data_IF_608173412106
#
_entry.id   IF_608173412106
#
_cell.length_a   1.000
_cell.length_b   1.000
_cell.length_c   1.000
_cell.angle_alpha   90.00
_cell.angle_beta   90.00
_cell.angle_gamma   90.00
#
_symmetry.space_group_name_H-M   'P 1'
#
loop_
_entity.id
_entity.type
_entity.pdbx_description
1 polymer ?
#
# COMPACT_ATOMS: atom_id res chain seq x y z
N UNK A 1 11.81 32.91 6.98
CA UNK A 1 11.88 31.12 6.95
C UNK A 1 11.54 30.41 8.22
N UNK A 2 10.92 29.37 7.95
CA UNK A 2 10.67 28.42 9.53
C UNK A 2 11.66 28.09 9.36
N UNK A 3 12.37 27.68 10.59
CA UNK A 3 13.52 27.07 10.75
C UNK A 3 13.41 25.59 11.02
N UNK A 4 13.48 24.72 10.42
CA UNK A 4 12.57 23.39 10.30
C UNK A 4 14.19 22.21 11.10
N UNK A 5 14.33 23.24 11.84
CA UNK A 5 15.56 22.30 12.75
C UNK A 5 15.02 22.09 14.34
N UNK A 6 14.07 23.28 15.23
CA UNK A 6 14.03 23.06 16.55
C UNK A 6 13.07 22.14 16.39
N UNK A 7 13.24 20.80 17.41
CA UNK A 7 12.50 20.03 17.91
C UNK A 7 11.78 19.99 19.03
N UNK A 8 10.75 20.61 18.99
CA UNK A 8 9.67 21.29 20.21
C UNK A 8 9.19 19.73 20.59
N UNK A 9 9.16 19.47 22.34
CA UNK A 9 8.12 18.55 22.70
C UNK A 9 7.38 18.95 23.69
N UNK A 10 5.75 18.52 23.73
CA UNK A 10 4.84 18.87 24.21
C UNK A 10 4.32 17.93 24.92
N UNK A 11 4.02 17.66 26.12
CA UNK A 11 2.87 16.72 26.82
C UNK A 11 1.58 16.98 26.86
N UNK A 12 1.00 15.89 27.05
CA UNK A 12 -0.66 16.29 26.90
C UNK A 12 -1.36 14.71 27.53
N UNK A 13 -1.61 14.63 28.97
CA UNK A 13 -2.07 13.69 29.86
C UNK A 13 -0.93 12.97 29.85
N UNK A 14 -0.91 11.70 29.66
CA UNK A 14 0.24 10.51 29.35
C UNK A 14 1.01 10.89 28.08
N UNK A 15 0.62 11.09 26.98
CA UNK A 15 1.77 11.49 26.12
C UNK A 15 2.50 12.39 25.75
N UNK A 16 3.47 12.09 25.14
CA UNK A 16 4.39 12.97 24.77
C UNK A 16 4.90 13.30 22.96
N UNK A 17 4.57 14.34 22.46
CA UNK A 17 4.65 14.50 20.97
C UNK A 17 6.14 15.23 20.80
N UNK A 18 6.76 15.49 19.52
CA UNK A 18 7.69 15.49 19.37
C UNK A 18 7.76 16.22 17.67
N UNK A 19 7.33 17.47 17.32
CA UNK A 19 7.72 18.10 16.55
C UNK A 19 8.52 19.11 16.03
N UNK A 20 8.79 19.36 14.98
CA UNK A 20 8.86 21.10 14.30
C UNK A 20 7.71 22.15 14.43
N UNK A 21 8.02 23.69 13.85
CA UNK A 21 7.31 24.25 13.64
C UNK A 21 6.36 23.98 12.12
N UNK A 22 7.30 23.46 11.35
CA UNK A 22 7.30 23.41 10.26
C UNK A 22 6.23 21.66 10.07
N UNK A 23 6.62 20.85 10.75
CA UNK A 23 5.72 19.82 10.79
C UNK A 23 4.26 20.21 11.34
N UNK A 24 4.04 20.93 12.60
CA UNK A 24 2.70 21.32 12.85
C UNK A 24 1.94 22.27 11.58
N UNK A 25 2.68 23.27 11.19
CA UNK A 25 2.22 23.94 9.87
C UNK A 25 1.65 22.88 8.49
N UNK A 26 2.59 21.80 8.24
CA UNK A 26 2.20 20.72 7.73
C UNK A 26 1.04 20.35 7.93
N UNK A 27 0.77 19.45 9.48
CA UNK A 27 -0.26 19.14 9.88
C UNK A 27 -2.10 20.00 9.65
N UNK A 28 -1.81 21.00 10.05
CA UNK A 28 -2.82 22.06 9.89
C UNK A 28 -3.02 22.43 8.62
N UNK A 29 -2.25 22.23 7.45
CA UNK A 29 -2.54 22.14 5.74
C UNK A 29 -3.10 21.03 5.29
N UNK A 30 -2.54 19.61 6.36
CA UNK A 30 -3.39 18.10 5.76
C UNK A 30 -4.83 18.74 6.01
N UNK A 31 -5.04 19.12 7.23
CA UNK A 31 -6.55 19.33 7.44
C UNK A 31 -7.10 19.87 6.94
N UNK A 32 -6.88 21.34 6.58
CA UNK A 32 -7.55 21.68 5.72
C UNK A 32 -7.92 21.04 4.16
N UNK A 33 -6.82 20.62 3.94
CA UNK A 33 -7.44 20.04 2.41
C UNK A 33 -8.48 19.08 2.79
N UNK A 34 -8.12 18.02 3.73
CA UNK A 34 -9.04 16.98 4.16
C UNK A 34 -10.25 17.40 4.30
N UNK A 35 -10.42 18.89 4.79
CA UNK A 35 -11.78 19.55 5.25
C UNK A 35 -12.27 20.09 3.49
N UNK A 36 -11.52 20.19 3.00
CA UNK A 36 -12.42 20.83 1.62
C UNK A 36 -12.82 20.08 0.56
N UNK A 37 -12.42 18.64 0.93
CA UNK A 37 -12.65 17.29 0.09
C UNK A 37 -14.18 16.98 0.97
N UNK A 38 -13.59 16.53 2.38
CA UNK A 38 -14.96 16.10 3.46
C UNK A 38 -15.16 17.07 4.34
N UNK A 39 -16.14 17.71 4.28
CA UNK A 39 -16.48 18.76 4.91
C UNK A 39 -17.02 18.57 6.81
N UNK A 40 -17.83 16.99 6.51
CA UNK A 40 -18.05 16.91 8.15
C UNK A 40 -16.18 15.95 8.67
N UNK A 41 -15.66 16.42 8.76
CA UNK A 41 -14.28 15.37 8.92
C UNK A 41 -13.73 16.64 10.35
N UNK A 42 -13.70 15.75 11.11
CA UNK A 42 -13.75 16.11 12.93
C UNK A 42 -11.73 16.63 12.77
N UNK A 43 -11.65 17.53 14.00
CA UNK A 43 -10.48 18.11 14.17
C UNK A 43 -9.62 17.46 14.95
N UNK A 44 -8.84 17.08 14.20
CA UNK A 44 -7.90 16.06 14.67
C UNK A 44 -6.94 16.91 16.08
N UNK A 45 -5.68 16.20 16.81
CA UNK A 45 -4.69 16.02 17.28
C UNK A 45 -3.46 16.69 16.55
N UNK A 46 -3.83 18.25 16.52
CA UNK A 46 -2.77 18.28 15.80
C UNK A 46 -0.87 18.08 15.89
N UNK A 47 -0.85 17.98 17.29
CA UNK A 47 0.59 17.69 18.13
C UNK A 47 0.72 16.65 17.84
N UNK A 48 0.16 15.80 17.63
CA UNK A 48 -0.22 13.73 16.81
C UNK A 48 0.00 13.53 15.62
N UNK A 49 -0.45 14.58 14.68
CA UNK A 49 -0.64 14.83 13.60
C UNK A 49 0.84 15.05 13.06
N UNK A 50 1.20 16.42 13.47
CA UNK A 50 3.00 16.73 13.62
C UNK A 50 4.16 15.92 13.98
N UNK A 51 4.04 14.93 15.01
CA UNK A 51 4.80 14.30 15.42
C UNK A 51 5.14 13.23 14.27
N UNK A 52 3.45 12.39 13.83
CA UNK A 52 3.60 11.54 12.67
C UNK A 52 4.41 11.90 11.60
N UNK A 53 4.15 13.45 11.04
CA UNK A 53 4.96 13.61 10.06
C UNK A 53 6.62 14.20 10.04
N UNK A 54 6.69 14.67 11.51
CA UNK A 54 7.98 13.99 11.74
C UNK A 54 8.67 13.48 11.69
N UNK A 55 8.16 12.25 12.03
CA UNK A 55 8.80 10.18 12.23
C UNK A 55 8.73 9.87 10.61
N UNK A 56 7.68 10.37 9.46
CA UNK A 56 8.01 9.97 8.30
C UNK A 56 9.19 10.94 7.59
N UNK A 57 9.74 12.39 8.19
CA UNK A 57 10.83 12.96 7.27
C UNK A 57 12.11 12.54 8.52
N UNK A 58 12.01 12.37 9.63
CA UNK A 58 13.25 11.98 10.91
C UNK A 58 13.62 10.66 10.41
N UNK A 59 12.77 9.23 10.96
CA UNK A 59 12.98 8.55 10.53
C UNK A 59 12.36 7.23 9.78
N UNK A 60 11.92 8.02 8.66
CA UNK A 60 11.41 6.77 7.30
C UNK A 60 12.17 7.77 6.32
N UNK A 61 13.17 9.10 6.35
CA UNK A 61 13.98 9.46 5.68
C UNK A 61 13.30 9.79 4.28
N UNK A 62 11.67 9.77 4.58
CA UNK A 62 10.92 11.10 3.47
C UNK A 62 11.55 11.92 3.26
N UNK A 63 11.84 12.84 2.14
CA UNK A 63 11.68 14.07 1.77
C UNK A 63 10.08 15.21 2.26
N UNK A 64 10.40 16.61 3.00
CA UNK A 64 8.76 16.50 3.01
C UNK A 64 7.89 16.84 1.76
N UNK A 65 9.10 17.69 0.49
CA UNK A 65 8.75 17.68 -0.68
C UNK A 65 7.77 16.35 -1.17
N UNK A 66 8.26 15.31 -1.11
CA UNK A 66 7.82 13.54 -1.31
C UNK A 66 6.08 13.60 -1.33
N UNK A 67 6.40 13.62 0.63
CA UNK A 67 5.26 13.74 1.26
C UNK A 67 4.61 14.57 0.92
N UNK A 68 4.53 15.70 0.45
CA UNK A 68 3.57 16.73 -0.18
C UNK A 68 2.67 15.94 -1.07
N UNK A 69 3.77 15.85 -2.10
CA UNK A 69 3.17 14.76 -3.52
C UNK A 69 2.34 14.09 -3.40
N UNK A 70 2.67 12.92 -2.68
CA UNK A 70 2.30 11.71 -2.41
C UNK A 70 0.61 12.03 -1.84
N UNK A 71 0.84 13.07 -0.91
CA UNK A 71 -0.59 13.64 -0.42
C UNK A 71 -1.26 13.75 -1.19
N UNK A 72 -1.08 15.21 -1.96
CA UNK A 72 -1.71 15.82 -2.61
C UNK A 72 -2.38 15.00 -3.81
N UNK A 73 -1.02 13.83 -4.24
CA UNK A 73 -2.33 12.92 -5.60
C UNK A 73 -3.22 11.94 -5.06
N UNK A 74 -2.93 11.68 -3.36
CA UNK A 74 -3.76 10.52 -2.65
C UNK A 74 -5.28 11.68 -2.55
N UNK A 75 -5.54 12.66 -2.16
CA UNK A 75 -6.11 13.14 -2.13
C UNK A 75 -7.11 13.68 -3.30
N UNK A 76 -6.54 13.42 -4.18
CA UNK A 76 -7.45 13.67 -5.83
C UNK A 76 -8.05 12.50 -6.01
N UNK A 77 -7.56 11.40 -6.40
CA UNK A 77 -7.72 10.47 -6.06
C UNK A 77 -9.19 9.86 -5.58
N UNK A 78 -9.95 9.38 -6.34
CA UNK A 78 -11.92 9.41 -5.71
C UNK A 78 -11.61 8.33 -4.60
N UNK A 79 -10.87 7.33 -4.33
CA UNK A 79 -10.56 6.11 -3.75
C UNK A 79 -9.61 6.18 -2.32
N UNK A 80 -8.61 6.81 -2.99
CA UNK A 80 -7.88 7.71 -1.45
C UNK A 80 -7.64 8.50 -1.03
N UNK A 81 -8.88 9.49 -1.71
CA UNK A 81 -9.11 10.65 -0.77
C UNK A 81 -9.96 10.83 0.78
N UNK A 82 -10.61 9.48 0.47
CA UNK A 82 -11.66 8.91 1.45
C UNK A 82 -10.74 8.05 2.58
N UNK A 83 -10.00 7.41 2.01
CA UNK A 83 -8.72 6.66 2.84
C UNK A 83 -7.69 7.32 3.87
N UNK A 84 -7.25 8.35 3.21
CA UNK A 84 -5.82 8.80 3.48
C UNK A 84 -6.26 10.34 4.33
N UNK A 85 -7.06 10.05 5.56
CA UNK A 85 -7.75 11.16 5.93
C UNK A 85 -6.54 11.31 7.54
N UNK A 86 -5.67 10.97 7.53
CA UNK A 86 -4.62 11.44 8.47
C UNK A 86 -2.95 11.23 8.28
N UNK A 87 -2.10 12.08 8.99
CA UNK A 87 -0.36 11.31 8.85
C UNK A 87 -0.52 10.06 8.81
N UNK A 88 -0.85 9.73 9.75
CA UNK A 88 -0.86 7.89 10.16
C UNK A 88 -1.29 7.45 9.26
N UNK A 89 -2.06 7.35 8.39
CA UNK A 89 -2.99 6.16 7.46
C UNK A 89 -2.22 7.08 5.83
N UNK A 90 -1.24 7.60 5.55
CA UNK A 90 -0.44 8.36 4.77
C UNK A 90 0.80 7.56 5.18
N UNK A 91 1.33 7.44 5.84
CA UNK A 91 2.45 6.55 6.87
C UNK A 91 2.21 5.73 6.42
N UNK A 92 1.50 4.85 6.85
CA UNK A 92 1.03 2.75 6.48
C UNK A 92 1.17 3.01 5.28
N UNK A 93 0.36 3.79 4.21
CA UNK A 93 0.50 3.69 3.02
C UNK A 93 1.03 3.79 1.94
N UNK A 94 2.08 5.06 2.22
CA UNK A 94 3.09 5.54 1.76
C UNK A 94 3.61 4.75 0.43
N UNK A 95 4.32 3.80 1.08
CA UNK A 95 5.06 2.89 -0.39
C UNK A 95 4.12 2.65 -1.53
N UNK A 96 2.86 2.10 -1.36
CA UNK A 96 2.01 1.97 -2.12
C UNK A 96 1.24 2.94 -2.82
N UNK A 97 1.00 4.15 -2.29
CA UNK A 97 0.82 5.53 -2.68
C UNK A 97 1.66 6.54 -3.47
N UNK A 98 2.60 6.24 -3.40
CA UNK A 98 4.01 6.71 -4.23
C UNK A 98 3.97 5.63 -5.23
N UNK A 99 4.10 4.02 -5.12
CA UNK A 99 4.26 3.85 -6.69
C UNK A 99 3.08 4.14 -7.62
N UNK A 100 1.76 3.85 -7.30
CA UNK A 100 0.47 4.44 -8.34
C UNK A 100 0.61 5.53 -8.51
N UNK A 101 0.83 7.00 -7.86
CA UNK A 101 1.50 7.98 -7.80
C UNK A 101 2.40 8.39 -9.52
N UNK A 102 3.53 7.65 -9.41
CA UNK A 102 4.53 7.50 -10.43
C UNK A 102 4.20 6.74 -11.57
N UNK A 103 3.45 5.74 -11.43
CA UNK A 103 2.53 4.55 -12.52
C UNK A 103 1.81 6.24 -12.85
N UNK A 104 0.88 6.52 -12.39
CA UNK A 104 -0.17 7.56 -13.35
C UNK A 104 0.64 8.35 -13.66
N UNK A 105 1.25 8.97 -13.50
CA UNK A 105 2.46 10.20 -14.50
C UNK A 105 3.11 9.64 -15.76
N UNK A 106 3.55 8.10 -15.70
CA UNK A 106 3.97 7.57 -16.72
C UNK A 106 2.44 7.21 -17.67
N UNK A 107 1.37 6.25 -17.26
CA UNK A 107 0.23 6.59 -17.89
C UNK A 107 0.01 8.41 -18.61
N UNK A 108 -0.26 9.30 -18.01
CA UNK A 108 -0.33 10.64 -18.49
C UNK A 108 0.76 10.50 -19.91
N UNK A 109 1.92 10.70 -19.82
CA UNK A 109 2.77 10.92 -20.69
C UNK A 109 3.12 9.94 -21.84
N UNK A 110 2.45 8.94 -22.50
CA UNK A 110 2.46 8.03 -23.30
C UNK A 110 0.99 8.55 -24.27
N UNK A 111 1.46 9.00 -25.64
CA UNK A 111 0.64 9.60 -26.73
C UNK A 111 -0.72 8.00 -26.79
N UNK A 112 -1.65 8.56 -26.93
CA UNK A 112 -2.69 7.51 -26.95
C UNK A 112 -2.57 6.30 -27.72
N UNK A 113 -2.01 5.54 -27.65
CA UNK A 113 -2.23 4.36 -28.85
C UNK A 113 -3.43 4.20 -29.03
N UNK A 114 -4.13 4.85 -29.94
CA UNK A 114 -5.06 3.90 -30.58
C UNK A 114 -5.02 2.33 -30.87
N UNK A 115 -5.55 1.26 -29.86
CA UNK A 115 -5.52 -0.12 -30.08
C UNK A 115 -6.05 -0.22 -31.13
N UNK A 116 -5.65 -0.35 -31.99
CA UNK A 116 -6.10 -1.00 -33.62
C UNK A 116 -5.96 -2.41 -32.97
N UNK A 117 -6.91 -3.22 -32.21
CA UNK A 117 -7.34 -4.35 -31.91
C UNK A 117 -7.75 -5.15 -32.94
N UNK A 118 -6.63 -6.17 -33.57
CA UNK A 118 -7.27 -7.28 -34.46
C UNK A 118 -8.13 -8.16 -33.28
N UNK A 119 -8.90 -8.21 -34.22
CA UNK A 119 -9.95 -9.01 -33.65
C UNK A 119 -9.41 -10.81 -33.45
N UNK A 120 -8.61 -11.18 -33.07
CA UNK A 120 -8.53 -12.45 -32.28
C UNK A 120 -7.62 -12.77 -31.51
N UNK A 121 -8.29 -13.52 -30.36
CA UNK A 121 -7.71 -14.95 -30.14
C UNK A 121 -8.58 -14.97 -28.59
N UNK A 122 -9.23 -16.26 -28.70
CA UNK A 122 -10.25 -16.71 -28.08
C UNK A 122 -9.40 -17.23 -26.51
N UNK A 123 -9.85 -16.83 -25.69
CA UNK A 123 -9.86 -17.33 -24.42
C UNK A 123 -10.18 -19.10 -24.18
N UNK A 124 -10.28 -19.91 -25.07
CA UNK A 124 -10.62 -21.46 -25.21
C UNK A 124 -9.21 -22.19 -24.63
N UNK A 125 -8.26 -21.55 -24.75
CA UNK A 125 -6.56 -22.47 -24.74
C UNK A 125 -6.57 -21.92 -23.31
N UNK A 126 -6.86 -23.19 -21.99
CA UNK A 126 -6.45 -23.47 -20.87
C UNK A 126 -4.55 -23.89 -20.90
N UNK A 127 -4.34 -23.51 -21.83
CA UNK A 127 -2.73 -23.93 -21.88
C UNK A 127 -2.04 -23.07 -20.49
N UNK A 128 -2.30 -22.29 -20.22
CA UNK A 128 -1.89 -21.64 -18.56
C UNK A 128 -1.89 -23.00 -17.55
N UNK A 129 -2.91 -24.17 -17.57
CA UNK A 129 -2.87 -24.73 -16.89
C UNK A 129 -2.02 -26.06 -17.03
N UNK A 130 -1.96 -26.36 -17.96
CA UNK A 130 -1.02 -27.59 -18.61
C UNK A 130 0.38 -28.10 -17.54
N UNK A 131 0.71 -27.57 -16.49
CA UNK A 131 1.88 -27.52 -16.19
C UNK A 131 1.98 -27.88 -14.80
N UNK A 132 0.60 -28.38 -14.37
CA UNK A 132 0.30 -28.20 -12.67
C UNK A 132 0.08 -30.10 -12.37
N UNK A 133 0.42 -31.15 -13.77
CA UNK A 133 0.33 -32.57 -13.15
C UNK A 133 1.37 -32.94 -12.68
N UNK A 134 1.57 -33.63 -11.81
CA UNK A 134 2.80 -34.59 -10.85
C UNK A 134 2.53 -36.10 -11.71
N UNK A 135 2.83 -36.24 -12.98
CA UNK A 135 3.30 -37.28 -13.43
C UNK A 135 4.26 -38.30 -12.31
N UNK A 136 3.82 -38.41 -10.85
CA UNK A 136 4.99 -39.28 -10.26
C UNK A 136 3.65 -40.45 -9.93
N UNK A 137 3.04 -41.27 -10.61
CA UNK A 137 2.59 -42.54 -10.46
C UNK A 137 2.57 -43.17 -11.20
N UNK A 138 3.40 -44.18 -11.74
CA UNK A 138 3.59 -45.64 -11.89
C UNK A 138 4.69 -46.34 -12.01
N UNK A 139 4.97 -47.22 -11.42
CA UNK A 139 5.49 -48.57 -11.41
C UNK A 139 5.45 -49.48 -10.19
N UNK A 140 4.05 -49.95 -10.50
CA UNK A 140 3.67 -50.81 -9.28
C UNK A 140 4.34 -52.47 -10.34
N UNK A 141 5.11 -53.65 -9.77
CA UNK A 141 5.29 -54.71 -10.29
C UNK A 141 4.42 -55.76 -10.25
N UNK A 142 3.72 -56.79 -11.19
CA UNK A 142 3.07 -57.63 -11.04
C UNK A 142 4.08 -58.95 -10.29
N UNK A 143 2.98 -58.94 -9.41
CA UNK A 143 2.81 -60.18 -8.76
C UNK A 143 2.04 -61.27 -8.95
N UNK A 144 2.00 -62.37 -9.97
CA UNK A 144 1.07 -63.40 -9.99
C UNK A 144 0.93 -64.00 -9.12
N UNK A 145 -0.61 -64.21 -8.67
CA UNK A 145 -1.13 -65.46 -7.54
C UNK A 145 -0.53 -66.86 -7.50
N UNK A 146 0.13 -66.74 -6.25
CA UNK A 146 -0.24 -68.79 -5.87
C UNK A 146 0.06 -68.80 -4.59
N UNK A 147 -0.99 -69.37 -3.47
CA UNK A 147 -0.94 -70.27 -2.56
C UNK A 147 -0.50 -70.17 -1.18
N UNK A 148 -0.58 -70.11 -0.38
CA UNK A 148 -1.19 -71.25 0.53
C UNK A 148 -1.40 -70.97 1.94
N UNK A 149 -2.49 -71.82 2.72
CA UNK A 149 -1.95 -71.89 4.34
C UNK A 149 -2.09 -71.30 5.52
N UNK A 150 -2.75 -71.15 6.37
CA UNK A 150 -2.13 -71.64 7.44
C UNK A 150 -2.51 -70.32 8.70
N UNK A 151 -3.22 -69.63 9.73
CA UNK A 151 -3.97 -70.53 10.37
C UNK A 151 -2.96 -69.74 11.92
N UNK A 152 -3.55 -68.98 12.61
CA UNK A 152 -3.55 -69.13 14.09
C UNK A 152 -2.43 -67.83 14.55
N UNK A 153 -3.31 -66.84 15.46
CA UNK A 153 -2.81 -65.89 16.97
C UNK A 153 -2.95 -66.85 17.80
N UNK A 154 -2.57 -66.40 19.06
CA UNK A 154 -3.31 -66.09 20.27
C UNK A 154 -2.83 -64.39 20.86
#
# INVERSE_FOLDING_TARGET
>A
MIDNTEIITTKKGRSTFKYTAFDLACAEKMHERIVAVIPYADTPNFESWADTLRKMRLIDKRPAAEIGSVFRWANQDDFWQTNILSPAKLRKHFARLHKLMVQDAAKQQQPRRTRDIPLQESLTDCSWATGLVDTSTSEAPAIEHSADTSLEKP
#
